data_IF_414798539806
#
_entry.id   IF_414798539806
#
_cell.length_a   1.000
_cell.length_b   1.000
_cell.length_c   1.000
_cell.angle_alpha   90.00
_cell.angle_beta   90.00
_cell.angle_gamma   90.00
#
_symmetry.space_group_name_H-M   'P 1'
#
loop_
_entity.id
_entity.type
_entity.pdbx_description
1 polymer ?
#
# COMPACT_ATOMS: atom_id res chain seq x y z
N UNK A 1 -5.88 14.76 -31.68
CA UNK A 1 -6.70 14.61 -31.11
C UNK A 1 -6.27 14.30 -29.49
N UNK A 2 -7.13 14.23 -28.77
CA UNK A 2 -6.59 13.77 -26.78
C UNK A 2 -5.02 14.55 -26.41
N UNK A 3 -5.26 15.66 -26.18
CA UNK A 3 -4.80 15.95 -24.74
C UNK A 3 -5.48 17.25 -23.85
N UNK A 4 -6.85 16.99 -24.02
CA UNK A 4 -7.66 17.49 -22.69
C UNK A 4 -7.81 16.82 -21.61
N UNK A 5 -8.24 17.29 -20.15
CA UNK A 5 -8.76 16.83 -18.97
C UNK A 5 -7.90 15.69 -18.05
N UNK A 6 -6.73 16.85 -17.64
CA UNK A 6 -6.24 16.61 -16.08
C UNK A 6 -5.95 18.17 -15.49
N UNK A 7 -6.49 18.91 -15.50
CA UNK A 7 -6.78 20.30 -14.60
C UNK A 7 -7.95 20.08 -14.29
N UNK A 8 -8.39 20.34 -12.67
CA UNK A 8 -9.36 20.42 -12.01
C UNK A 8 -9.37 19.56 -10.57
N UNK A 9 -8.82 19.68 -9.50
CA UNK A 9 -9.36 19.32 -8.11
C UNK A 9 -8.47 20.08 -7.56
N UNK A 10 -8.89 20.35 -6.37
CA UNK A 10 -8.38 20.75 -5.48
C UNK A 10 -7.47 22.84 -5.15
N UNK A 11 -8.07 23.52 -4.70
CA UNK A 11 -8.13 25.10 -4.31
C UNK A 11 -8.01 24.91 -2.57
N UNK A 12 -7.25 25.64 -2.22
CA UNK A 12 -7.11 26.35 -0.45
C UNK A 12 -7.15 25.27 0.49
N UNK A 13 -5.50 25.20 0.89
CA UNK A 13 -5.96 24.80 2.47
C UNK A 13 -4.97 26.29 2.61
N UNK A 14 -5.37 26.99 3.83
CA UNK A 14 -5.03 27.93 4.58
C UNK A 14 -4.68 27.53 5.70
N UNK A 15 -3.00 27.00 6.69
CA UNK A 15 -3.51 26.51 7.97
C UNK A 15 -3.18 27.96 9.02
N UNK A 16 -4.07 28.38 9.75
CA UNK A 16 -4.11 29.24 10.79
C UNK A 16 -3.68 28.60 12.05
N UNK A 17 -2.31 29.03 12.36
CA UNK A 17 -2.17 27.87 13.77
C UNK A 17 -2.43 29.33 14.83
N UNK A 18 -3.32 28.75 16.01
CA UNK A 18 -3.47 30.19 16.74
C UNK A 18 -3.04 29.38 18.64
N UNK A 19 -2.04 29.57 19.21
CA UNK A 19 -1.34 29.06 20.31
C UNK A 19 -1.35 29.66 21.39
N UNK A 20 -2.56 30.13 21.67
CA UNK A 20 -2.26 30.72 23.37
C UNK A 20 -2.66 30.48 24.49
N UNK A 21 -1.77 29.97 25.45
CA UNK A 21 -1.52 30.01 26.92
C UNK A 21 -1.95 28.08 27.47
N UNK A 22 -1.13 28.25 28.79
CA UNK A 22 -1.89 29.10 30.05
C UNK A 22 -1.02 27.91 30.81
N UNK A 23 0.16 28.61 31.83
CA UNK A 23 0.78 28.38 33.29
C UNK A 23 1.31 27.24 33.27
N UNK A 24 2.71 27.43 34.04
CA UNK A 24 3.31 26.64 35.51
C UNK A 24 2.32 26.32 36.22
N UNK A 25 2.48 24.80 37.01
CA UNK A 25 2.58 25.43 38.55
C UNK A 25 3.98 24.09 39.07
N UNK A 26 4.70 24.60 39.45
CA UNK A 26 5.65 23.64 40.01
C UNK A 26 5.24 23.05 41.46
N UNK A 27 5.50 21.63 41.73
CA UNK A 27 4.88 21.37 42.86
C UNK A 27 6.12 20.29 43.49
N UNK A 28 7.30 20.51 44.14
CA UNK A 28 8.11 20.04 44.65
C UNK A 28 7.64 18.98 45.76
N UNK A 29 7.78 17.76 45.29
CA UNK A 29 7.54 16.72 46.55
C UNK A 29 9.53 16.27 46.95
N UNK A 30 9.75 15.89 48.35
CA UNK A 30 10.69 15.79 49.38
C UNK A 30 11.29 14.26 48.28
N UNK A 31 12.37 14.51 47.79
CA UNK A 31 13.17 13.19 47.96
C UNK A 31 13.36 12.09 48.98
N UNK A 32 12.92 11.39 49.50
CA UNK A 32 12.90 9.71 50.10
C UNK A 32 13.41 8.71 49.44
N UNK A 33 14.36 8.15 49.58
CA UNK A 33 14.77 6.70 49.25
C UNK A 33 15.04 6.08 47.95
N UNK A 34 15.63 6.79 47.18
CA UNK A 34 16.44 6.26 45.86
C UNK A 34 17.22 4.90 46.60
N UNK A 35 16.63 3.86 46.46
CA UNK A 35 17.01 2.65 46.95
C UNK A 35 17.82 2.47 45.10
N UNK A 36 19.04 2.16 45.39
CA UNK A 36 20.25 1.96 44.03
C UNK A 36 19.29 0.57 43.25
N UNK A 37 18.81 1.20 42.36
CA UNK A 37 18.54 -0.30 41.08
C UNK A 37 19.47 -0.76 40.42
N UNK A 38 19.96 -1.87 40.71
CA UNK A 38 21.23 -2.39 39.49
C UNK A 38 21.00 -1.34 38.44
N UNK A 39 21.49 -1.10 38.07
CA UNK A 39 22.03 -0.34 36.33
C UNK A 39 22.50 -1.45 35.96
N UNK A 40 21.57 -2.73 34.89
CA UNK A 40 22.39 -3.38 34.01
C UNK A 40 22.74 -2.25 33.31
N UNK A 41 23.98 -2.71 33.31
CA UNK A 41 24.80 -2.29 32.30
C UNK A 41 24.43 -3.33 30.75
N UNK A 42 23.91 -2.86 29.39
CA UNK A 42 23.46 -3.26 28.47
C UNK A 42 24.89 -3.97 27.77
N UNK A 43 24.94 -5.22 27.77
CA UNK A 43 26.05 -5.87 27.10
C UNK A 43 25.76 -5.59 25.87
N UNK A 44 26.69 -4.99 24.79
CA UNK A 44 27.07 -5.17 23.55
C UNK A 44 26.88 -6.28 22.91
N UNK A 45 25.42 -5.96 22.45
CA UNK A 45 25.20 -7.30 21.48
C UNK A 45 25.76 -6.99 19.77
N UNK A 46 26.26 -7.02 19.90
CA UNK A 46 26.85 -7.09 18.24
C UNK A 46 25.70 -7.37 17.21
N UNK A 47 25.32 -6.65 16.53
CA UNK A 47 24.80 -6.13 15.24
C UNK A 47 25.26 -8.10 14.34
N UNK A 48 24.16 -8.76 14.62
CA UNK A 48 23.74 -9.42 13.77
C UNK A 48 22.53 -9.93 13.59
N UNK A 49 21.10 -8.70 13.67
CA UNK A 49 19.73 -8.44 13.48
C UNK A 49 19.00 -7.66 12.49
N UNK A 50 19.83 -7.58 11.35
CA UNK A 50 19.16 -6.78 10.42
C UNK A 50 18.11 -7.27 9.52
N UNK A 51 18.27 -8.98 9.60
CA UNK A 51 17.55 -9.29 8.41
C UNK A 51 16.54 -9.73 9.60
N UNK A 52 16.36 -10.13 10.42
CA UNK A 52 15.19 -10.52 11.86
C UNK A 52 14.42 -9.71 11.84
N UNK A 53 15.07 -7.95 11.67
CA UNK A 53 14.93 -6.51 11.59
C UNK A 53 13.39 -6.48 10.66
N UNK A 54 13.45 -7.60 9.22
CA UNK A 54 11.77 -7.32 8.55
C UNK A 54 10.87 -8.32 8.97
N UNK A 55 10.95 -8.86 9.53
CA UNK A 55 9.89 -10.02 10.07
C UNK A 55 9.60 -9.52 11.18
N UNK A 56 10.11 -8.65 12.00
CA UNK A 56 9.00 -7.88 13.24
C UNK A 56 7.90 -7.36 12.83
N UNK A 57 6.81 -7.77 13.42
CA UNK A 57 6.14 -6.94 13.55
C UNK A 57 5.86 -5.74 13.78
N UNK A 58 5.63 -4.56 13.10
CA UNK A 58 5.56 -3.33 13.51
C UNK A 58 4.37 -3.01 14.60
N UNK A 59 4.93 -1.65 15.46
CA UNK A 59 3.78 -1.41 16.65
C UNK A 59 2.47 -0.48 15.76
N UNK A 60 1.24 -0.81 16.67
CA UNK A 60 0.67 0.10 15.73
C UNK A 60 0.81 1.23 15.84
N UNK A 61 1.18 2.23 16.79
CA UNK A 61 1.74 3.59 17.30
C UNK A 61 2.18 3.70 15.70
N UNK A 62 3.75 2.89 15.35
CA UNK A 62 4.64 2.81 14.50
C UNK A 62 3.55 3.03 13.30
N UNK A 63 2.87 2.42 12.86
CA UNK A 63 1.93 2.15 11.69
C UNK A 63 0.91 3.49 11.70
N UNK A 64 0.53 4.08 12.58
CA UNK A 64 0.20 5.04 12.44
C UNK A 64 0.72 6.39 11.99
N UNK A 65 1.68 6.07 12.85
CA UNK A 65 3.14 7.56 12.07
C UNK A 65 3.41 7.34 10.90
N UNK A 66 3.35 6.29 10.14
CA UNK A 66 3.50 5.86 9.06
C UNK A 66 2.69 6.33 7.72
N UNK A 67 1.45 6.23 8.20
CA UNK A 67 0.29 5.56 7.55
C UNK A 67 0.01 7.84 7.68
N UNK A 68 0.77 8.53 8.52
CA UNK A 68 0.13 10.07 8.92
C UNK A 68 -1.28 10.02 9.09
N UNK A 69 -1.67 8.70 10.38
CA UNK A 69 -2.72 9.55 10.99
C UNK A 69 -3.21 9.18 12.18
N UNK A 70 -3.79 10.31 13.26
CA UNK A 70 -3.88 10.97 14.45
C UNK A 70 -4.39 9.70 14.95
N UNK A 71 -3.60 9.67 16.21
CA UNK A 71 -4.35 8.90 17.39
C UNK A 71 -5.55 7.69 17.30
N UNK A 72 -6.30 9.01 17.46
CA UNK A 72 -7.74 9.13 17.98
C UNK A 72 -8.31 7.51 17.25
N UNK A 73 -7.29 7.52 16.12
CA UNK A 73 -8.57 6.26 14.80
C UNK A 73 -8.15 4.87 15.84
N UNK A 74 -8.72 3.87 15.59
CA UNK A 74 -8.12 2.45 15.50
C UNK A 74 -8.09 1.57 14.25
N UNK A 75 -7.31 0.68 14.57
CA UNK A 75 -7.09 -0.29 13.26
C UNK A 75 -8.27 -1.61 13.49
N UNK A 76 -8.96 -0.99 12.49
CA UNK A 76 -10.16 -2.26 12.49
C UNK A 76 -9.78 -3.56 11.54
N UNK A 77 -8.80 -3.34 10.30
CA UNK A 77 -8.79 -4.10 9.80
C UNK A 77 -7.04 -4.23 8.84
N UNK A 78 -6.67 -5.42 9.00
CA UNK A 78 -4.93 -5.37 8.94
C UNK A 78 -4.79 -6.77 7.96
N UNK A 79 -5.12 -5.94 6.35
CA UNK A 79 -4.47 -7.27 5.15
C UNK A 79 -3.26 -7.38 5.81
N UNK A 80 -3.28 -9.20 5.61
CA UNK A 80 -2.30 -10.17 6.24
C UNK A 80 -1.51 -10.45 5.10
N UNK A 81 -1.38 -10.29 3.86
CA UNK A 81 -0.84 -10.18 2.58
C UNK A 81 0.08 -8.53 2.51
N UNK A 82 -0.21 -7.64 3.01
CA UNK A 82 0.53 -6.37 2.91
C UNK A 82 2.02 -6.57 2.59
N UNK A 83 2.67 -7.53 2.97
CA UNK A 83 4.09 -7.36 2.54
C UNK A 83 4.26 -8.21 1.05
N UNK A 84 3.55 -8.62 1.35
CA UNK A 84 3.27 -9.43 -0.74
C UNK A 84 2.78 -8.70 -2.11
N UNK A 85 1.65 -7.93 -1.26
CA UNK A 85 1.05 -6.78 -2.11
C UNK A 85 2.39 -5.77 -2.42
N UNK A 86 3.27 -5.26 -1.37
CA UNK A 86 4.38 -4.50 -1.56
C UNK A 86 5.66 -4.91 -2.40
N UNK A 87 5.75 -6.46 -2.56
CA UNK A 87 6.79 -7.21 -3.05
C UNK A 87 6.38 -7.24 -4.52
N UNK A 88 4.87 -7.69 -4.73
CA UNK A 88 4.37 -7.60 -6.28
C UNK A 88 3.95 -6.55 -7.03
N UNK A 89 4.45 -5.40 -6.30
CA UNK A 89 4.11 -4.30 -6.57
C UNK A 89 6.19 -3.75 -7.07
N UNK A 90 6.77 -3.69 -6.06
CA UNK A 90 8.00 -3.51 -6.46
C UNK A 90 8.35 -4.70 -8.12
N UNK A 91 8.69 -5.79 -7.94
CA UNK A 91 8.57 -6.56 -8.81
C UNK A 91 8.05 -6.31 -10.07
N UNK A 92 6.97 -6.21 -10.33
CA UNK A 92 6.01 -5.24 -11.38
C UNK A 92 6.57 -4.16 -11.85
N UNK A 93 7.31 -3.63 -10.97
CA UNK A 93 8.07 -2.12 -11.65
C UNK A 93 8.94 -1.93 -11.96
N UNK A 94 9.61 -2.96 -11.46
CA UNK A 94 11.23 -3.60 -11.80
C UNK A 94 10.76 -4.13 -13.39
N UNK A 95 10.19 -4.88 -13.44
CA UNK A 95 9.95 -5.46 -14.64
C UNK A 95 10.28 -4.96 -15.69
N UNK A 96 8.87 -3.65 -15.74
CA UNK A 96 8.04 -2.45 -16.34
C UNK A 96 9.49 -1.35 -16.37
N UNK A 97 10.17 -1.36 -15.72
CA UNK A 97 11.58 -0.27 -15.76
C UNK A 97 12.47 -0.91 -16.47
N UNK A 98 13.46 -2.55 -16.37
CA UNK A 98 13.82 -2.41 -16.77
C UNK A 98 13.79 -2.75 -18.75
N UNK A 99 12.29 -2.86 -18.62
CA UNK A 99 11.77 -3.45 -20.49
C UNK A 99 12.14 -2.24 -21.05
N UNK A 100 12.08 -1.18 -20.00
CA UNK A 100 11.90 0.47 -20.81
C UNK A 100 13.33 0.41 -20.81
N UNK A 101 14.14 0.28 -20.04
CA UNK A 101 15.68 0.96 -20.01
C UNK A 101 16.01 -0.22 -20.58
N UNK A 102 16.08 -1.39 -21.64
CA UNK A 102 16.47 -2.11 -22.57
C UNK A 102 15.90 -1.23 -23.89
N UNK A 103 14.96 -1.13 -23.91
CA UNK A 103 14.15 -0.20 -24.93
C UNK A 103 14.74 1.08 -25.39
N UNK A 104 14.94 2.02 -24.34
CA UNK A 104 15.44 2.90 -24.17
C UNK A 104 16.85 2.61 -24.63
N UNK A 105 17.71 1.80 -23.94
CA UNK A 105 19.12 1.47 -24.54
C UNK A 105 19.43 0.79 -25.48
N UNK A 106 18.72 0.33 -26.68
CA UNK A 106 18.96 -0.20 -28.12
C UNK A 106 18.37 1.24 -28.44
N UNK A 107 17.61 1.99 -28.77
CA UNK A 107 16.75 3.01 -29.61
C UNK A 107 18.30 4.03 -29.31
N UNK A 108 18.80 4.76 -28.34
CA UNK A 108 19.96 5.01 -28.06
C UNK A 108 21.52 4.56 -28.56
N UNK A 109 21.53 3.58 -28.39
CA UNK A 109 23.04 2.76 -28.40
C UNK A 109 23.50 1.97 -28.96
N UNK A 110 22.48 1.32 -29.88
CA UNK A 110 22.27 0.19 -31.00
C UNK A 110 23.25 1.08 -32.35
N UNK A 111 23.88 1.03 -32.20
CA UNK A 111 24.95 0.97 -33.94
C UNK A 111 23.41 0.69 -34.80
N UNK A 112 23.49 1.25 -36.01
CA UNK A 112 22.39 1.05 -36.90
C UNK A 112 23.84 0.00 -37.57
N UNK A 113 23.06 -1.48 -37.22
CA UNK A 113 23.22 -2.95 -37.47
C UNK A 113 23.51 -2.87 -39.35
N UNK A 114 24.60 -2.33 -39.79
CA UNK A 114 24.46 -2.91 -41.09
C UNK A 114 24.93 -4.41 -40.81
N UNK A 115 24.23 -5.25 -41.80
CA UNK A 115 24.41 -6.58 -41.73
C UNK A 115 25.63 -7.25 -42.05
N UNK A 116 26.23 -7.41 -40.83
CA UNK A 116 27.58 -8.21 -41.17
C UNK A 116 27.55 -9.86 -40.98
N UNK A 117 27.42 -10.84 -42.25
CA UNK A 117 27.65 -11.98 -42.59
C UNK A 117 28.29 -12.16 -41.33
N UNK A 118 27.96 -13.49 -40.79
CA UNK A 118 28.58 -14.40 -39.56
C UNK A 118 29.02 -15.65 -40.72
N UNK A 119 29.99 -16.05 -41.08
CA UNK A 119 30.28 -17.60 -41.56
C UNK A 119 29.64 -18.93 -40.94
N UNK A 120 29.48 -19.54 -41.79
CA UNK A 120 29.13 -20.98 -41.37
C UNK A 120 29.94 -21.61 -40.15
N UNK A 121 29.46 -22.16 -39.16
CA UNK A 121 29.78 -23.17 -38.32
C UNK A 121 29.03 -22.73 -36.93
N UNK A 122 27.98 -24.02 -36.68
CA UNK A 122 26.80 -24.23 -35.44
C UNK A 122 25.64 -23.12 -36.19
N UNK A 123 24.59 -23.64 -36.36
CA UNK A 123 23.40 -23.27 -36.34
C UNK A 123 22.79 -22.99 -34.99
N UNK A 124 23.58 -22.23 -33.98
CA UNK A 124 22.35 -21.73 -32.83
C UNK A 124 20.97 -21.17 -33.15
N UNK A 125 20.04 -21.89 -33.16
CA UNK A 125 18.50 -21.74 -33.19
C UNK A 125 18.23 -20.23 -32.91
N UNK A 126 18.50 -19.37 -33.77
CA UNK A 126 18.01 -17.69 -33.03
C UNK A 126 16.74 -17.81 -33.14
N UNK A 127 16.43 -17.78 -31.75
CA UNK A 127 14.84 -17.39 -31.35
C UNK A 127 14.18 -16.52 -32.40
N UNK A 128 13.05 -17.24 -33.10
CA UNK A 128 12.23 -16.01 -34.24
C UNK A 128 11.93 -15.33 -33.07
N UNK A 129 11.95 -13.90 -33.70
CA UNK A 129 11.80 -12.28 -32.99
C UNK A 129 10.62 -11.89 -32.74
N UNK A 130 10.05 -12.72 -33.76
CA UNK A 130 8.25 -12.96 -33.45
C UNK A 130 7.80 -13.63 -31.75
N UNK A 131 8.57 -14.57 -31.62
CA UNK A 131 8.30 -15.00 -30.48
C UNK A 131 8.50 -14.57 -29.69
N UNK A 132 10.10 -13.71 -29.38
CA UNK A 132 10.00 -12.83 -28.22
C UNK A 132 8.77 -12.10 -28.11
N UNK A 133 8.52 -11.13 -28.82
CA UNK A 133 7.23 -10.28 -28.80
C UNK A 133 5.88 -10.56 -28.00
N UNK A 134 5.62 -11.59 -28.44
CA UNK A 134 4.53 -12.47 -28.17
C UNK A 134 4.94 -13.05 -26.47
N UNK A 135 5.96 -13.19 -26.19
CA UNK A 135 6.57 -13.77 -24.55
C UNK A 135 6.39 -12.37 -24.30
N UNK A 136 7.05 -11.13 -24.61
CA UNK A 136 7.11 -9.94 -23.72
C UNK A 136 5.80 -9.44 -23.70
N UNK A 137 4.87 -9.30 -24.89
CA UNK A 137 3.39 -8.71 -24.53
C UNK A 137 2.70 -9.47 -23.73
N UNK A 138 2.76 -10.70 -22.99
CA UNK A 138 2.07 -11.58 -22.37
C UNK A 138 2.42 -11.64 -21.09
N UNK A 139 3.99 -11.26 -20.54
CA UNK A 139 4.68 -10.59 -19.74
C UNK A 139 3.76 -9.44 -19.32
N UNK A 140 3.48 -8.49 -19.88
CA UNK A 140 3.26 -6.92 -19.56
C UNK A 140 1.72 -7.47 -19.17
N UNK A 141 0.94 -7.99 -19.79
CA UNK A 141 -0.09 -7.85 -19.94
C UNK A 141 -0.85 -8.67 -18.16
N UNK A 142 0.00 -9.57 -17.58
CA UNK A 142 0.30 -10.13 -16.64
C UNK A 142 0.45 -9.13 -15.74
N UNK A 143 1.51 -8.07 -15.72
CA UNK A 143 2.07 -7.53 -14.97
C UNK A 143 0.60 -6.11 -14.74
N UNK A 144 -0.03 -5.95 -15.64
CA UNK A 144 -1.20 -5.11 -15.86
C UNK A 144 -2.30 -5.31 -14.59
N UNK A 145 -2.51 -6.95 -14.69
CA UNK A 145 -3.15 -7.58 -14.28
C UNK A 145 -3.12 -7.67 -12.87
N UNK A 146 -2.00 -8.06 -12.17
CA UNK A 146 -1.37 -8.40 -11.14
C UNK A 146 -1.51 -6.54 -10.23
N UNK A 147 -1.09 -5.90 -11.39
CA UNK A 147 -0.97 -4.34 -10.72
C UNK A 147 -2.26 -3.90 -10.76
N UNK A 148 -3.45 -3.76 -11.07
CA UNK A 148 -4.50 -3.21 -10.96
C UNK A 148 -5.45 -4.46 -9.86
N UNK A 149 -4.93 -5.78 -9.86
CA UNK A 149 -5.63 -6.60 -8.57
C UNK A 149 -4.85 -5.76 -7.30
N UNK A 150 -3.73 -5.49 -7.11
CA UNK A 150 -2.84 -5.00 -5.89
C UNK A 150 -3.34 -3.57 -5.77
N UNK A 151 -3.29 -2.74 -6.74
CA UNK A 151 -4.23 -1.71 -6.17
C UNK A 151 -5.64 -1.62 -5.51
N UNK A 152 -6.13 -2.14 -6.29
CA UNK A 152 -8.14 -2.63 -5.35
C UNK A 152 -7.99 -3.12 -4.10
N UNK A 153 -7.03 -3.91 -3.58
CA UNK A 153 -6.54 -4.43 -1.96
C UNK A 153 -6.47 -3.32 -1.23
N UNK A 154 -7.27 -3.11 -0.14
CA UNK A 154 -6.65 -1.88 1.43
C UNK A 154 -5.84 -2.73 1.84
N UNK A 155 -4.59 -2.05 2.31
CA UNK A 155 -3.66 -2.20 3.41
C UNK A 155 -4.43 -2.45 4.59
N UNK A 156 -5.13 -1.53 4.86
CA UNK A 156 -5.32 -1.14 6.28
C UNK A 156 -6.86 -0.87 6.54
N UNK A 157 -7.11 -0.74 7.29
CA UNK A 157 -8.77 0.12 7.23
C UNK A 157 -8.62 0.81 8.79
N UNK A 158 -8.98 2.58 9.09
CA UNK A 158 -9.10 2.81 10.33
C UNK A 158 -10.78 2.98 10.70
N UNK A 159 -10.96 2.75 11.63
CA UNK A 159 -12.61 3.29 12.45
C UNK A 159 -12.13 4.72 13.38
N UNK A 160 -12.78 5.54 13.31
CA UNK A 160 -13.01 6.67 14.45
C UNK A 160 -14.47 6.42 14.88
N UNK A 161 -14.45 5.75 15.90
CA UNK A 161 -15.35 5.43 16.41
C UNK A 161 -16.82 7.04 17.08
N UNK A 162 -16.38 7.90 17.77
CA UNK A 162 -17.34 8.75 17.86
C UNK A 162 -17.72 9.50 16.99
N UNK A 163 -16.94 9.61 15.56
CA UNK A 163 -17.70 10.24 14.05
C UNK A 163 -18.11 9.70 13.60
N UNK A 164 -18.37 7.94 13.56
CA UNK A 164 -18.08 6.91 12.65
C UNK A 164 -17.98 7.54 11.17
N UNK A 165 -16.57 7.47 11.03
CA UNK A 165 -15.82 7.60 9.91
C UNK A 165 -14.56 6.60 10.03
N UNK A 166 -14.46 6.19 8.56
CA UNK A 166 -13.67 4.88 7.78
C UNK A 166 -12.41 5.81 7.51
N UNK A 167 -11.15 5.59 7.39
CA UNK A 167 -10.07 5.63 6.71
C UNK A 167 -9.39 4.53 6.06
N UNK A 168 -9.66 4.42 4.68
CA UNK A 168 -9.03 3.39 3.92
C UNK A 168 -7.50 3.40 3.38
N UNK A 169 -6.28 2.71 3.55
CA UNK A 169 -5.19 3.22 3.20
C UNK A 169 -4.88 2.16 2.04
N UNK A 170 -4.70 2.40 0.74
CA UNK A 170 -3.71 1.82 -0.18
C UNK A 170 -2.58 2.18 -0.59
N UNK A 171 -2.05 1.72 -1.26
CA UNK A 171 -1.32 1.91 -2.07
C UNK A 171 -1.14 3.37 -2.88
N UNK A 172 -0.43 3.75 -3.28
CA UNK A 172 -0.61 4.78 -4.48
C UNK A 172 -0.09 5.01 -5.80
N UNK A 173 0.17 5.10 -6.55
CA UNK A 173 1.05 5.40 -8.08
C UNK A 173 2.12 4.69 -7.39
N UNK A 174 3.13 5.44 -6.71
CA UNK A 174 4.36 4.99 -6.44
C UNK A 174 4.49 4.07 -5.75
N UNK A 175 5.70 2.90 -5.60
CA UNK A 175 5.65 1.86 -4.86
C UNK A 175 6.04 2.01 -3.29
N UNK A 176 6.25 3.15 -2.85
CA UNK A 176 6.44 4.32 -1.79
C UNK A 176 5.22 4.50 -1.28
N UNK A 177 4.65 5.39 -2.10
CA UNK A 177 3.53 6.36 -1.84
C UNK A 177 2.27 5.41 -1.37
N UNK A 178 1.51 6.36 -0.80
CA UNK A 178 0.48 5.77 0.51
C UNK A 178 -1.07 6.58 -0.46
N UNK A 179 -1.76 6.14 -0.20
CA UNK A 179 -3.52 7.02 -0.71
C UNK A 179 -4.45 6.75 0.05
N UNK A 180 -4.80 7.81 1.32
CA UNK A 180 -6.13 7.36 1.84
C UNK A 180 -7.07 8.20 1.44
N UNK A 181 -8.23 6.97 1.47
CA UNK A 181 -9.98 7.46 1.35
C UNK A 181 -10.85 7.46 2.40
N UNK A 182 -10.98 8.74 2.79
CA UNK A 182 -12.45 8.85 4.03
C UNK A 182 -13.53 8.03 3.71
N UNK A 183 -14.72 7.43 4.36
CA UNK A 183 -15.53 7.29 4.09
C UNK A 183 -16.58 7.44 5.15
N UNK A 184 -17.54 7.66 5.15
CA UNK A 184 -18.62 7.54 6.17
C UNK A 184 -19.46 6.46 6.27
N UNK A 185 -19.70 5.64 7.30
CA UNK A 185 -20.77 4.66 7.91
C UNK A 185 -22.15 4.33 6.75
N UNK A 186 -21.58 2.89 6.19
CA UNK A 186 -22.71 2.85 5.28
C UNK A 186 -22.25 3.43 3.54
N UNK A 187 -21.80 4.13 3.61
CA UNK A 187 -20.99 4.48 2.15
C UNK A 187 -20.56 3.44 1.46
N UNK A 188 -19.91 2.22 1.85
CA UNK A 188 -19.79 0.84 1.59
C UNK A 188 -20.52 -0.21 1.44
N UNK A 189 -20.68 -0.26 0.02
CA UNK A 189 -21.35 -1.21 -0.83
C UNK A 189 -21.06 -2.61 -1.09
N UNK A 190 -22.04 -3.82 -0.94
CA UNK A 190 -21.56 -4.75 -1.98
C UNK A 190 -21.62 -5.20 -3.00
N UNK A 191 -20.85 -5.47 -4.04
CA UNK A 191 -21.18 -5.31 -5.68
C UNK A 191 -21.90 -6.88 -5.72
N UNK A 192 -23.01 -6.69 -6.15
CA UNK A 192 -23.95 -7.77 -6.66
C UNK A 192 -23.49 -8.25 -7.63
N UNK A 193 -23.14 -7.89 -8.96
CA UNK A 193 -22.99 -8.37 -10.50
C UNK A 193 -21.48 -8.49 -10.00
N UNK A 194 -21.10 -9.30 -9.79
CA UNK A 194 -19.73 -9.85 -10.21
C UNK A 194 -19.46 -11.27 -10.99
N UNK A 195 -19.06 -10.86 -12.14
CA UNK A 195 -18.25 -11.97 -13.33
C UNK A 195 -18.13 -13.29 -12.60
N UNK A 196 -18.98 -14.59 -12.86
CA UNK A 196 -18.84 -15.61 -12.41
C UNK A 196 -17.13 -16.33 -12.37
N UNK A 197 -16.51 -15.76 -13.21
CA UNK A 197 -15.10 -16.19 -13.39
C UNK A 197 -13.91 -15.94 -12.41
N UNK A 198 -14.47 -15.01 -11.53
CA UNK A 198 -13.26 -14.51 -10.70
C UNK A 198 -13.23 -15.28 -9.29
N UNK A 199 -12.29 -15.68 -8.69
CA UNK A 199 -12.57 -16.33 -7.45
C UNK A 199 -12.96 -15.69 -6.05
N UNK A 200 -12.48 -13.78 -6.26
CA UNK A 200 -12.66 -12.99 -5.21
C UNK A 200 -13.85 -11.86 -5.61
N UNK A 201 -15.39 -12.50 -6.21
CA UNK A 201 -16.29 -12.07 -6.41
C UNK A 201 -17.41 -11.43 -5.51
N UNK A 202 -16.91 -12.06 -4.14
CA UNK A 202 -18.26 -12.17 -3.09
C UNK A 202 -17.47 -11.11 -1.82
N UNK A 203 -16.19 -10.88 -2.06
CA UNK A 203 -15.25 -10.21 -1.55
C UNK A 203 -15.24 -8.69 -2.04
N UNK A 204 -15.69 -8.15 -3.27
CA UNK A 204 -16.39 -7.17 -3.77
C UNK A 204 -16.67 -6.32 -3.37
N UNK A 205 -16.37 -4.92 -3.57
CA UNK A 205 -16.79 -3.66 -2.47
C UNK A 205 -16.81 -2.64 -3.47
N UNK A 206 -17.81 -1.13 -3.54
CA UNK A 206 -17.76 -0.26 -3.75
C UNK A 206 -17.72 0.73 -2.67
N UNK A 207 -16.84 1.99 -2.38
CA UNK A 207 -16.71 3.33 -1.66
C UNK A 207 -17.63 4.10 -2.26
N UNK A 208 -18.10 5.07 -2.06
CA UNK A 208 -18.80 6.30 -2.40
C UNK A 208 -19.39 6.04 -3.94
N UNK A 209 -19.67 4.59 -4.50
CA UNK A 209 -19.76 4.54 -6.22
C UNK A 209 -18.42 4.34 -7.07
N UNK A 210 -17.35 5.00 -6.75
CA UNK A 210 -16.30 4.95 -7.66
C UNK A 210 -15.29 4.03 -7.20
N UNK A 211 -14.70 4.36 -6.01
CA UNK A 211 -14.01 3.09 -5.41
C UNK A 211 -14.38 1.94 -5.22
N UNK A 212 -13.26 0.91 -6.10
CA UNK A 212 -13.56 -0.70 -6.24
C UNK A 212 -12.86 -1.18 -5.44
N UNK A 213 -13.23 -1.99 -4.28
CA UNK A 213 -12.02 -2.70 -3.39
C UNK A 213 -12.57 -3.96 -3.00
N UNK A 214 -11.19 -4.68 -2.52
CA UNK A 214 -11.16 -5.93 -2.14
C UNK A 214 -11.22 -6.32 -1.07
N UNK A 215 -12.23 -6.92 -0.11
CA UNK A 215 -12.17 -6.95 1.45
C UNK A 215 -12.02 -8.11 1.75
N UNK A 216 -11.49 -9.09 2.44
CA UNK A 216 -11.42 -10.27 3.39
C UNK A 216 -12.01 -9.86 4.54
N UNK A 217 -13.03 -10.91 5.12
CA UNK A 217 -13.51 -10.78 6.40
C UNK A 217 -12.51 -11.06 7.66
N UNK A 218 -12.05 -12.03 7.07
CA UNK A 218 -10.57 -12.70 7.94
C UNK A 218 -9.59 -11.70 8.46
N UNK A 219 -10.16 -9.94 7.78
CA UNK A 219 -8.52 -9.73 8.30
C UNK A 219 -9.03 -8.83 9.13
N UNK A 220 -10.31 -8.56 9.52
CA UNK A 220 -10.87 -7.87 10.57
C UNK A 220 -10.11 -8.55 11.79
N UNK A 221 -9.98 -6.69 12.73
CA UNK A 221 -9.97 -7.56 13.73
C UNK A 221 -11.18 -8.71 14.81
N UNK A 222 -12.67 -7.79 14.77
CA UNK A 222 -13.38 -8.59 14.97
C UNK A 222 -14.91 -8.61 14.21
N UNK A 223 -15.67 -9.84 13.92
CA UNK A 223 -16.63 -10.05 12.66
C UNK A 223 -17.72 -9.08 12.93
N UNK A 224 -18.05 -8.08 14.32
CA UNK A 224 -18.81 -6.83 14.67
C UNK A 224 -18.35 -6.06 13.46
N UNK A 225 -16.24 -5.29 13.31
CA UNK A 225 -16.44 -4.14 12.94
C UNK A 225 -16.83 -4.06 11.56
N UNK A 226 -16.42 -5.35 10.61
CA UNK A 226 -17.20 -5.87 9.23
C UNK A 226 -18.95 -5.31 9.10
N UNK A 227 -19.46 -6.02 9.83
CA UNK A 227 -21.08 -5.94 10.13
C UNK A 227 -21.35 -4.18 10.49
N UNK A 228 -20.83 -3.67 10.90
CA UNK A 228 -20.60 -2.51 11.21
C UNK A 228 -20.48 -0.75 10.27
N UNK A 229 -19.48 -1.35 9.42
CA UNK A 229 -18.57 -0.79 8.05
C UNK A 229 -19.80 -0.96 7.29
N UNK A 230 -20.57 -2.14 7.12
CA UNK A 230 -21.62 -2.71 5.61
C UNK A 230 -22.57 -2.09 6.45
N UNK A 231 -22.97 -1.87 7.01
CA UNK A 231 -23.72 -0.95 7.83
C UNK A 231 -25.21 -2.59 8.49
N UNK A 232 -24.96 -3.17 8.78
CA UNK A 232 -25.52 -4.54 8.70
C UNK A 232 -26.02 -4.52 10.35
N UNK A 233 -25.33 -3.62 11.38
CA UNK A 233 -25.18 -3.45 12.58
C UNK A 233 -25.10 -2.38 12.77
N UNK A 234 -25.55 -1.42 14.06
CA UNK A 234 -25.02 -0.31 14.61
C UNK A 234 -23.85 -0.37 15.46
N UNK A 235 -23.18 1.12 15.95
CA UNK A 235 -22.27 0.79 16.39
C UNK A 235 -22.77 0.46 17.88
N UNK A 236 -22.07 -0.01 18.88
CA UNK A 236 -22.42 0.36 20.71
C UNK A 236 -21.47 1.51 20.87
N UNK A 237 -21.79 1.94 21.76
CA UNK A 237 -20.48 3.27 22.12
C UNK A 237 -20.87 3.14 23.70
#
# INVERSE_FOLDING_TARGET
MSAFLFSRLCPNIKFVYNMQKVFFVPCYRPLSVLKRVPVFKPKNVTTRTYFLKFFKRPSDAEVKIRDKIPSYFDVIYKNGMSKYLLLTRICTFGIVLCLCAGALYINLFAPATTTKVIEWGNEQRKPQEEHLYVLLSGLLVICVVLHILVNTMPIRIYNFAEKGQYVFIFYGLLPTSRRAVFCKLNEVRKVESSSPLLPWRDHKFVIDKKCKVIMLEEYFRLPADYNILLGYQKPEF
#
